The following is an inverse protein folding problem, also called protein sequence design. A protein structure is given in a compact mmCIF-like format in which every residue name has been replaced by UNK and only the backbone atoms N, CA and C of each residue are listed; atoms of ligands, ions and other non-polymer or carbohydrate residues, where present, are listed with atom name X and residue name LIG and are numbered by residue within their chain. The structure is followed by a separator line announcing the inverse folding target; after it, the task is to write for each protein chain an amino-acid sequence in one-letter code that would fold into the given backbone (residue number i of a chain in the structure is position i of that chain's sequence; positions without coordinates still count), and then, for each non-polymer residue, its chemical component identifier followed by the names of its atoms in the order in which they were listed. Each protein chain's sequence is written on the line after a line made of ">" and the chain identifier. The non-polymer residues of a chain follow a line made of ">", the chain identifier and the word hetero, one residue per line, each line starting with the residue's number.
data_IF_390815857665
#
_entry.id   IF_390815857665
#
_cell.length_a   1.000
_cell.length_b   1.000
_cell.length_c   1.000
_cell.angle_alpha   90.00
_cell.angle_beta   90.00
_cell.angle_gamma   90.00
#
_symmetry.space_group_name_H-M   'P 1'
#
loop_
_entity.id
_entity.type
_entity.pdbx_description
1 polymer ?
#
# COMPACT_ATOMS: atom_id res chain seq x y z
N UNK A 1 -30.27 14.12 32.34
CA UNK A 1 -29.98 14.82 30.91
C UNK A 1 -28.20 14.54 31.09
N UNK A 2 -27.45 13.32 30.65
CA UNK A 2 -26.32 13.21 30.85
C UNK A 2 -25.45 13.59 29.89
N UNK A 3 -24.92 14.64 29.18
CA UNK A 3 -24.31 14.92 28.12
C UNK A 3 -22.82 14.02 27.95
N UNK A 4 -23.31 13.11 27.87
CA UNK A 4 -22.30 12.38 27.34
C UNK A 4 -21.21 12.53 26.70
N UNK A 5 -19.97 13.58 26.73
CA UNK A 5 -19.03 13.66 26.59
C UNK A 5 -18.41 13.01 25.45
N UNK A 6 -18.78 12.49 23.78
CA UNK A 6 -18.61 12.17 23.12
C UNK A 6 -17.23 12.42 22.64
N UNK A 7 -16.26 12.33 23.23
CA UNK A 7 -14.81 12.82 22.98
C UNK A 7 -14.43 11.75 21.44
N UNK A 8 -14.93 12.23 20.65
CA UNK A 8 -14.40 12.14 18.86
C UNK A 8 -12.65 12.21 19.73
N UNK A 9 -12.26 11.60 19.74
CA UNK A 9 -10.69 11.41 19.78
C UNK A 9 -10.62 11.06 18.35
N UNK A 10 -10.51 12.41 17.64
CA UNK A 10 -10.36 12.34 15.97
C UNK A 10 -9.54 11.37 15.80
N UNK A 11 -9.37 10.07 15.61
CA UNK A 11 -8.47 9.18 15.39
C UNK A 11 -6.91 9.82 15.08
N UNK A 12 -5.78 9.01 15.52
CA UNK A 12 -4.93 9.48 15.17
C UNK A 12 -4.58 8.87 13.45
N UNK A 13 -3.41 9.87 13.75
CA UNK A 13 -3.44 9.76 11.74
C UNK A 13 -3.00 8.66 10.98
N UNK A 14 -2.29 7.70 12.51
CA UNK A 14 -1.51 6.18 12.67
C UNK A 14 -3.09 5.56 12.05
N UNK A 15 -3.96 5.68 13.11
CA UNK A 15 -5.51 4.57 13.39
C UNK A 15 -5.80 4.79 11.92
N UNK A 16 -6.10 6.17 11.14
CA UNK A 16 -6.44 6.64 10.47
C UNK A 16 -6.15 5.54 8.81
N UNK A 17 -5.03 5.89 9.22
CA UNK A 17 -4.15 5.10 8.17
C UNK A 17 -4.15 3.14 7.92
N UNK A 18 -3.98 2.79 9.20
CA UNK A 18 -3.86 1.24 9.47
C UNK A 18 -5.86 1.23 8.95
N UNK A 19 -6.59 1.73 9.24
CA UNK A 19 -8.06 1.81 9.21
C UNK A 19 -8.06 1.67 7.39
N UNK A 20 -7.41 2.57 6.83
CA UNK A 20 -7.62 3.37 5.26
C UNK A 20 -6.64 1.36 4.65
N UNK A 21 -5.39 1.23 5.12
CA UNK A 21 -4.96 0.11 4.66
C UNK A 21 -5.49 -1.13 4.43
N UNK A 22 -6.38 -1.56 5.34
CA UNK A 22 -7.53 -2.87 5.83
C UNK A 22 -8.53 -2.47 5.16
N UNK A 23 -8.72 -1.53 4.57
CA UNK A 23 -10.24 -0.85 4.29
C UNK A 23 -10.92 -2.29 2.95
N UNK A 24 -12.18 -2.84 3.22
CA UNK A 24 -12.82 -3.82 2.30
C UNK A 24 -13.45 -2.82 1.08
N UNK A 25 -13.53 -1.33 1.27
CA UNK A 25 -13.91 -0.40 0.21
C UNK A 25 -13.19 0.07 -0.60
N UNK A 26 -11.87 -0.46 -0.63
CA UNK A 26 -10.86 -0.64 -1.54
C UNK A 26 -11.18 -1.34 -2.81
N UNK A 27 -11.03 -0.63 -4.46
CA UNK A 27 -11.41 -0.93 -5.51
C UNK A 27 -10.76 -2.25 -5.60
N UNK A 28 -9.13 -1.95 -5.20
CA UNK A 28 -8.24 -3.06 -5.22
C UNK A 28 -7.71 -3.17 -3.59
N UNK A 29 -7.87 -4.57 -2.94
CA UNK A 29 -7.53 -4.49 -1.40
C UNK A 29 -6.25 -4.63 -1.39
N UNK A 30 -5.18 -3.24 -0.44
CA UNK A 30 -4.37 -3.20 -0.10
C UNK A 30 -3.71 -4.39 1.00
N UNK A 31 -4.35 -4.11 2.27
CA UNK A 31 -3.66 -5.02 3.68
C UNK A 31 -1.81 -4.47 4.12
N UNK A 32 -1.75 -4.80 4.99
CA UNK A 32 -0.17 -4.80 5.22
C UNK A 32 0.72 -5.68 4.09
N UNK A 33 0.36 -6.60 3.38
CA UNK A 33 1.30 -7.07 2.18
C UNK A 33 1.09 -6.84 0.97
N UNK A 34 0.12 -5.94 1.10
CA UNK A 34 0.03 -4.92 -0.44
C UNK A 34 1.36 -3.75 0.05
N UNK A 35 1.22 -3.33 0.89
CA UNK A 35 2.33 -1.96 0.88
C UNK A 35 3.65 -2.66 0.79
N UNK A 36 4.10 -3.54 1.42
CA UNK A 36 5.36 -4.50 0.37
C UNK A 36 5.13 -5.25 -1.83
N UNK A 37 3.97 -5.86 -1.48
CA UNK A 37 3.75 -6.57 -2.91
C UNK A 37 3.86 -5.25 -3.67
N UNK A 38 3.41 -4.01 -3.46
CA UNK A 38 3.16 -2.92 -5.00
C UNK A 38 4.15 -2.68 -5.31
N UNK A 39 5.32 -1.89 -4.30
CA UNK A 39 6.44 -1.54 -4.67
C UNK A 39 7.45 -2.65 -5.74
N UNK A 40 7.32 -3.76 -5.08
CA UNK A 40 8.06 -4.65 -5.55
C UNK A 40 7.98 -4.90 -6.39
N UNK A 41 6.60 -5.50 -6.66
CA UNK A 41 6.05 -5.83 -8.25
C UNK A 41 6.18 -4.63 -9.22
N UNK A 42 6.07 -3.51 -9.02
CA UNK A 42 6.22 -2.21 -9.44
C UNK A 42 7.45 -2.13 -10.32
N UNK A 43 8.87 -2.36 -9.53
CA UNK A 43 9.91 -2.23 -9.52
C UNK A 43 10.43 -3.66 -10.07
N UNK A 44 9.95 -4.61 -10.09
CA UNK A 44 10.45 -5.64 -10.78
C UNK A 44 10.00 -5.86 -12.16
N UNK A 45 8.59 -5.28 -12.73
CA UNK A 45 7.77 -5.05 -13.85
C UNK A 45 8.51 -4.01 -14.22
N UNK A 46 8.87 -2.74 -13.98
CA UNK A 46 10.00 -1.72 -15.00
C UNK A 46 10.85 -2.27 -15.24
N UNK A 47 12.04 -2.75 -14.27
CA UNK A 47 13.26 -3.55 -14.80
C UNK A 47 13.57 -4.29 -15.56
N UNK A 48 12.26 -5.27 -15.43
CA UNK A 48 12.27 -6.48 -16.35
C UNK A 48 11.65 -5.70 -18.20
N UNK A 49 10.31 -5.33 -18.12
CA UNK A 49 10.60 -4.21 -19.28
C UNK A 49 11.60 -3.75 -19.80
N UNK A 50 12.60 -2.64 -19.15
CA UNK A 50 13.63 -2.63 -19.64
C UNK A 50 14.62 -2.98 -19.72
N UNK A 51 15.18 -4.02 -19.13
CA UNK A 51 16.03 -4.94 -19.60
C UNK A 51 15.77 -5.93 -20.73
N UNK A 52 14.81 -6.37 -20.92
CA UNK A 52 14.26 -7.20 -22.10
C UNK A 52 14.48 -6.25 -23.28
N UNK A 53 14.47 -5.17 -23.31
CA UNK A 53 14.43 -4.06 -24.72
C UNK A 53 15.58 -3.98 -24.38
N UNK A 54 16.75 -3.35 -23.99
CA UNK A 54 18.17 -2.21 -23.62
C UNK A 54 19.29 -2.88 -23.19
N UNK A 55 18.62 -4.08 -22.65
CA UNK A 55 20.19 -4.75 -21.73
C UNK A 55 20.90 -5.43 -22.80
N UNK A 56 22.22 -4.95 -22.66
CA UNK A 56 23.55 -5.63 -23.51
C UNK A 56 23.79 -7.07 -22.99
N UNK A 57 24.28 -8.17 -23.90
CA UNK A 57 25.03 -8.93 -23.33
C UNK A 57 24.89 -9.53 -22.18
N UNK A 58 24.30 -10.88 -21.69
CA UNK A 58 25.10 -11.03 -20.10
C UNK A 58 25.45 -12.84 -20.72
N UNK A 59 27.01 -12.92 -19.97
CA UNK A 59 27.39 -14.13 -19.66
C UNK A 59 26.90 -14.90 -18.69
N UNK A 60 26.45 -16.23 -18.67
CA UNK A 60 25.64 -17.08 -17.63
C UNK A 60 26.47 -18.38 -16.98
#
# INVERSE_FOLDING_TARGET
>A
MTTTLQQRESASLWEQFCQWITSTNNRLYVGWFGVIMIPTLLTATTCFIIAFIAAPPVDI
#
